data_IF_210975909506
#
_entry.id   IF_210975909506
#
_cell.length_a   1.000
_cell.length_b   1.000
_cell.length_c   1.000
_cell.angle_alpha   90.00
_cell.angle_beta   90.00
_cell.angle_gamma   90.00
#
_symmetry.space_group_name_H-M   'P 1'
#
loop_
_entity.id
_entity.type
_entity.pdbx_description
1 polymer ?
#
# COMPACT_ATOMS: atom_id res chain seq x y z
N UNK A 1 -0.68 -12.61 3.49
CA UNK A 1 -2.05 -12.48 4.22
C UNK A 1 -2.70 -13.58 4.68
N UNK A 2 -4.23 -12.89 5.98
CA UNK A 2 -4.75 -14.02 6.63
C UNK A 2 -6.24 -13.59 5.63
N UNK A 3 -7.55 -14.34 5.92
CA UNK A 3 -8.79 -14.21 6.10
C UNK A 3 -9.10 -13.64 7.38
N UNK A 4 -9.93 -12.63 6.89
CA UNK A 4 -10.53 -12.16 8.15
C UNK A 4 -12.14 -13.08 7.46
N UNK A 5 -12.79 -13.59 8.28
CA UNK A 5 -14.20 -13.54 8.04
C UNK A 5 -14.83 -12.35 8.54
N UNK A 6 -16.19 -12.21 7.62
CA UNK A 6 -17.02 -11.39 7.45
C UNK A 6 -18.04 -11.66 8.50
N UNK A 7 -18.08 -10.46 9.36
CA UNK A 7 -19.15 -10.47 10.25
C UNK A 7 -19.77 -8.96 10.99
N UNK A 8 -19.86 -9.30 12.71
CA UNK A 8 -20.28 -8.47 13.29
C UNK A 8 -18.99 -7.71 14.14
N UNK A 9 -18.63 -6.46 14.73
CA UNK A 9 -17.41 -6.66 15.37
C UNK A 9 -17.39 -5.34 16.04
N UNK A 10 -16.96 -5.29 16.85
CA UNK A 10 -17.17 -3.90 18.08
C UNK A 10 -15.75 -3.31 17.88
N UNK A 11 -16.05 -1.49 17.98
CA UNK A 11 -14.92 -1.19 17.10
C UNK A 11 -15.08 0.41 17.88
N UNK A 12 -13.78 1.12 18.03
CA UNK A 12 -13.64 1.54 19.25
C UNK A 12 -13.35 2.01 20.87
N UNK A 13 -12.81 2.58 21.68
CA UNK A 13 -12.58 2.74 23.08
C UNK A 13 -13.77 2.12 24.02
N UNK A 14 -13.47 1.26 24.71
CA UNK A 14 -14.95 0.68 26.01
C UNK A 14 -14.13 1.66 27.09
N UNK A 15 -13.04 2.40 27.24
CA UNK A 15 -12.80 2.89 28.82
C UNK A 15 -13.07 3.79 28.93
N UNK A 16 -13.09 5.07 27.92
CA UNK A 16 -13.44 6.34 28.48
C UNK A 16 -12.48 7.04 28.97
N UNK A 17 -11.00 6.47 27.84
CA UNK A 17 -9.49 7.44 28.30
C UNK A 17 -9.88 8.73 28.67
N UNK A 18 -9.80 9.13 29.40
CA UNK A 18 -10.04 10.94 29.57
C UNK A 18 -8.51 12.02 28.65
N UNK A 19 -8.15 10.90 28.31
CA UNK A 19 -6.87 11.15 27.00
C UNK A 19 -7.51 12.31 25.92
N UNK A 20 -7.35 13.49 25.34
CA UNK A 20 -7.96 13.83 24.48
C UNK A 20 -7.80 13.92 23.29
N UNK A 21 -6.52 12.87 23.08
CA UNK A 21 -6.18 12.28 22.02
C UNK A 21 -6.80 11.04 21.61
N UNK A 22 -7.78 10.75 22.08
CA UNK A 22 -8.53 9.43 22.26
C UNK A 22 -10.11 9.68 22.11
N UNK A 23 -10.40 10.92 22.04
CA UNK A 23 -11.71 11.19 21.77
C UNK A 23 -12.87 10.81 20.48
N UNK A 24 -11.58 10.71 19.44
CA UNK A 24 -12.53 10.57 18.04
C UNK A 24 -12.47 8.92 18.46
N UNK A 25 -11.91 8.35 19.51
CA UNK A 25 -11.81 6.94 19.53
C UNK A 25 -12.87 6.34 20.44
N UNK A 26 -13.84 7.27 20.81
CA UNK A 26 -15.09 6.56 21.93
C UNK A 26 -16.40 7.27 20.98
N UNK A 27 -17.55 6.22 21.10
CA UNK A 27 -17.56 4.86 22.06
C UNK A 27 -17.66 3.62 21.30
N UNK A 28 -17.82 2.76 21.59
CA UNK A 28 -17.71 1.40 21.17
C UNK A 28 -19.10 1.43 20.32
N UNK A 29 -18.49 0.90 18.89
CA UNK A 29 -20.26 0.60 17.82
C UNK A 29 -19.94 -0.50 17.67
N UNK A 30 -20.99 -1.10 17.12
CA UNK A 30 -20.73 -2.20 15.87
C UNK A 30 -20.84 -2.11 14.68
N UNK A 31 -20.11 -2.86 13.99
CA UNK A 31 -19.63 -2.90 12.58
C UNK A 31 -19.98 -3.90 11.75
N UNK A 32 -20.63 -4.03 10.48
CA UNK A 32 -20.57 -5.48 9.79
C UNK A 32 -19.58 -4.82 8.70
N UNK A 33 -18.85 -5.90 8.57
CA UNK A 33 -17.93 -6.05 7.59
C UNK A 33 -18.21 -7.66 6.67
N UNK A 34 -17.97 -7.50 5.25
CA UNK A 34 -17.43 -8.43 4.54
C UNK A 34 -16.41 -9.44 4.85
N UNK A 35 -16.09 -10.18 4.35
CA UNK A 35 -15.16 -11.28 4.29
C UNK A 35 -13.96 -10.65 3.33
N UNK A 36 -12.53 -10.28 4.28
CA UNK A 36 -11.19 -9.77 3.49
C UNK A 36 -10.07 -10.20 3.83
N UNK A 37 -9.08 -10.03 3.05
CA UNK A 37 -7.73 -10.59 3.15
C UNK A 37 -7.25 -9.28 3.96
N UNK A 38 -6.00 -9.48 5.17
CA UNK A 38 -4.91 -8.64 5.62
C UNK A 38 -3.65 -8.85 5.82
N UNK A 39 -2.97 -8.34 5.90
CA UNK A 39 -1.31 -8.86 5.54
C UNK A 39 -0.68 -9.22 6.95
N UNK A 40 -0.01 -9.93 7.02
CA UNK A 40 0.20 -10.43 8.43
C UNK A 40 1.60 -9.59 8.41
N UNK A 41 2.18 -8.82 8.06
CA UNK A 41 2.77 -8.50 8.31
C UNK A 41 2.81 -7.00 7.31
N UNK A 42 3.81 -5.56 7.78
CA UNK A 42 3.81 -4.34 7.75
C UNK A 42 4.57 -4.66 6.29
N UNK A 43 4.02 -3.77 4.96
CA UNK A 43 4.76 -3.30 3.75
C UNK A 43 6.97 -2.99 4.42
N UNK A 44 7.66 -3.81 3.48
CA UNK A 44 8.86 -3.26 4.21
C UNK A 44 9.43 -2.50 3.21
N UNK A 45 10.59 -1.66 3.60
CA UNK A 45 11.06 -1.06 2.78
C UNK A 45 11.81 -1.08 1.21
N UNK A 46 12.28 -2.56 1.61
CA UNK A 46 12.77 -3.12 0.06
C UNK A 46 11.60 -3.53 -0.70
N UNK A 47 10.14 -4.41 -0.06
CA UNK A 47 9.00 -4.18 -1.31
C UNK A 47 8.43 -2.52 -1.64
N UNK A 48 8.57 -1.31 -0.97
CA UNK A 48 8.44 0.03 -1.39
C UNK A 48 9.08 -0.44 -2.13
N UNK A 49 10.34 -0.33 -2.07
CA UNK A 49 11.86 -0.02 -3.09
C UNK A 49 11.25 -0.02 -4.67
N UNK A 50 11.05 -1.25 -4.73
CA UNK A 50 10.79 -2.19 -5.67
C UNK A 50 9.51 -1.53 -6.69
N UNK A 51 8.38 -1.29 -5.67
CA UNK A 51 7.42 -0.36 -6.16
C UNK A 51 7.74 0.96 -6.61
N UNK A 52 8.10 1.89 -6.56
CA UNK A 52 8.85 2.53 -6.83
C UNK A 52 9.71 2.58 -8.48
N UNK A 53 10.42 1.26 -8.34
CA UNK A 53 11.55 0.83 -9.66
C UNK A 53 10.28 0.29 -10.59
N UNK A 54 9.42 -0.13 -9.85
CA UNK A 54 8.29 -0.46 -11.26
C UNK A 54 7.43 0.72 -11.23
N UNK A 55 6.98 1.45 -10.55
CA UNK A 55 6.20 2.71 -10.96
C UNK A 55 6.97 3.99 -11.58
N UNK A 56 7.71 4.26 -11.39
CA UNK A 56 8.97 5.90 -12.20
C UNK A 56 9.02 5.22 -13.60
N UNK A 57 8.59 3.81 -14.31
CA UNK A 57 8.53 3.74 -15.52
C UNK A 57 7.39 4.37 -16.26
N UNK A 58 6.03 4.47 -15.36
CA UNK A 58 5.08 4.81 -16.19
C UNK A 58 4.41 5.93 -15.29
N UNK A 59 5.04 6.98 -15.80
CA UNK A 59 4.80 8.49 -15.57
C UNK A 59 4.66 8.92 -17.46
N UNK A 60 3.53 8.62 -18.39
CA UNK A 60 3.61 9.34 -19.27
C UNK A 60 4.50 8.77 -20.45
N UNK A 61 4.86 7.89 -20.25
CA UNK A 61 5.23 6.52 -21.31
C UNK A 61 6.87 6.96 -21.82
N UNK A 62 7.68 7.44 -20.73
CA UNK A 62 9.19 7.64 -20.95
C UNK A 62 9.41 6.56 -19.62
N UNK A 63 10.40 5.58 -19.97
CA UNK A 63 10.97 4.59 -19.64
C UNK A 63 12.69 5.37 -19.52
N UNK A 64 12.47 5.63 -17.63
CA UNK A 64 13.69 5.97 -17.20
C UNK A 64 14.17 5.03 -16.13
N UNK A 65 15.20 3.98 -16.50
CA UNK A 65 15.38 3.02 -16.13
C UNK A 65 17.03 3.71 -15.15
N UNK A 66 16.41 3.90 -13.68
CA UNK A 66 17.67 5.02 -12.80
C UNK A 66 18.27 3.58 -11.90
N UNK A 67 18.87 2.54 -13.33
CA UNK A 67 19.69 1.76 -12.24
C UNK A 67 21.63 2.00 -12.61
N UNK A 68 22.43 1.75 -11.81
CA UNK A 68 23.30 2.25 -11.97
C UNK A 68 24.14 2.30 -13.20
N UNK A 69 24.43 3.15 -14.35
CA UNK A 69 25.41 2.91 -15.41
C UNK A 69 24.73 2.59 -16.47
N UNK A 70 23.54 3.40 -17.25
CA UNK A 70 23.89 3.42 -18.72
C UNK A 70 22.77 4.29 -19.16
N UNK A 71 22.73 5.57 -19.23
CA UNK A 71 22.36 6.16 -20.74
C UNK A 71 22.05 5.34 -21.98
N UNK A 72 21.32 4.82 -22.38
CA UNK A 72 20.44 4.20 -23.54
C UNK A 72 19.67 4.97 -23.87
N UNK A 73 19.99 5.90 -24.86
CA UNK A 73 18.80 6.67 -25.62
C UNK A 73 18.28 5.88 -26.34
N UNK A 74 17.23 6.17 -26.40
CA UNK A 74 16.13 4.80 -27.10
C UNK A 74 15.45 5.62 -28.15
N UNK A 75 16.24 6.19 -28.97
CA UNK A 75 15.66 6.58 -30.27
C UNK A 75 16.11 6.46 -31.05
N UNK A 76 17.21 5.32 -31.53
CA UNK A 76 17.19 4.43 -32.67
C UNK A 76 17.53 2.75 -32.15
N UNK A 77 16.85 2.72 -32.24
CA UNK A 77 15.96 0.94 -32.44
C UNK A 77 15.34 0.81 -33.27
N UNK A 78 15.55 1.00 -35.18
CA UNK A 78 15.08 0.32 -36.05
C UNK A 78 15.76 -0.95 -36.30
N UNK A 79 15.05 -1.97 -35.90
CA UNK A 79 15.38 -3.14 -36.50
C UNK A 79 14.33 -4.34 -36.77
N UNK A 80 13.43 -3.69 -37.31
CA UNK A 80 13.02 -4.83 -38.86
C UNK A 80 14.23 -6.01 -38.55
N UNK A 81 13.64 -7.59 -37.82
CA UNK A 81 13.96 -8.93 -38.46
C UNK A 81 12.71 -9.56 -37.93
#
# INVERSE_FOLDING_TARGET
MVLIRGGNFEMGDSKSDPEEWMEDAQEIHTVELDSFYMDVHEVTVGEFKQFISFSAITIGGIITQTDGMRSLNIHRATIIQ
#
